data_IF_555053002634
#
_entry.id   IF_555053002634
#
_cell.length_a   1.000
_cell.length_b   1.000
_cell.length_c   1.000
_cell.angle_alpha   90.00
_cell.angle_beta   90.00
_cell.angle_gamma   90.00
#
_symmetry.space_group_name_H-M   'P 1'
#
loop_
_entity.id
_entity.type
_entity.pdbx_description
1 polymer ?
#
# COMPACT_ATOMS: atom_id res chain seq x y z
N UNK A 1 -14.58 -8.30 -5.95
CA UNK A 1 -15.56 -7.29 -6.07
C UNK A 1 -15.05 -5.68 -5.85
N UNK A 2 -15.11 -4.86 -6.22
CA UNK A 2 -14.99 -3.35 -5.99
C UNK A 2 -16.12 -2.66 -5.11
N UNK A 3 -15.54 -2.45 -3.91
CA UNK A 3 -16.56 -2.34 -2.87
C UNK A 3 -16.17 -0.95 -2.36
N UNK A 4 -15.35 0.57 -2.96
CA UNK A 4 -15.16 1.50 -2.67
C UNK A 4 -14.86 2.04 -4.26
N UNK A 5 -14.90 3.42 -4.14
CA UNK A 5 -14.70 3.75 -5.47
C UNK A 5 -14.72 5.78 -5.34
N UNK A 6 -13.49 6.67 -5.39
CA UNK A 6 -13.59 7.91 -5.23
C UNK A 6 -12.75 8.17 -5.93
N UNK A 7 -12.55 9.57 -6.96
CA UNK A 7 -11.99 9.87 -8.38
C UNK A 7 -12.07 11.42 -7.81
N UNK A 8 -10.90 12.40 -8.07
CA UNK A 8 -10.60 13.41 -7.83
C UNK A 8 -9.46 14.33 -8.29
N UNK A 9 -9.12 15.44 -8.88
CA UNK A 9 -8.26 15.90 -9.34
C UNK A 9 -6.43 15.56 -8.60
N UNK A 10 -6.67 15.62 -7.19
CA UNK A 10 -5.46 15.12 -6.38
C UNK A 10 -5.19 13.52 -6.09
N UNK A 11 -6.38 13.02 -6.20
CA UNK A 11 -6.52 11.48 -5.24
C UNK A 11 -7.76 10.03 -6.60
N UNK A 12 -7.34 9.32 -6.36
CA UNK A 12 -8.04 8.23 -6.50
C UNK A 12 -7.81 7.33 -5.40
N UNK A 13 -9.14 6.73 -5.10
CA UNK A 13 -9.05 5.88 -4.54
C UNK A 13 -10.46 4.80 -4.47
N UNK A 14 -9.74 3.22 -4.53
CA UNK A 14 -10.57 2.04 -4.97
C UNK A 14 -10.15 1.39 -3.35
N UNK A 15 -11.36 0.32 -3.35
CA UNK A 15 -11.28 -0.54 -2.69
C UNK A 15 -11.51 -2.08 -3.21
N UNK A 16 -11.43 -2.71 -2.95
CA UNK A 16 -11.51 -4.36 -3.59
C UNK A 16 -11.65 -5.11 -2.76
N UNK A 17 -12.85 -6.34 -2.52
CA UNK A 17 -12.90 -7.14 -1.55
C UNK A 17 -13.25 -8.33 -2.45
N UNK A 18 -11.64 -9.39 -1.85
CA UNK A 18 -11.33 -10.75 -2.57
C UNK A 18 -11.13 -11.98 -2.03
N UNK A 19 -12.05 -11.98 -1.05
CA UNK A 19 -12.14 -13.34 0.36
C UNK A 19 -12.90 -14.23 -0.43
N UNK A 20 -14.17 -14.03 -1.00
CA UNK A 20 -14.81 -15.17 -1.86
C UNK A 20 -14.16 -15.69 -2.98
N UNK A 21 -13.00 -15.36 -3.22
CA UNK A 21 -11.71 -15.82 -4.62
C UNK A 21 -11.10 -17.13 -4.43
N UNK A 22 -11.48 -17.01 -2.75
CA UNK A 22 -10.73 -18.16 -1.80
C UNK A 22 -11.83 -19.14 -2.57
N UNK A 23 -11.33 -20.15 -2.74
CA UNK A 23 -12.11 -21.47 -2.42
C UNK A 23 -12.43 -22.49 -1.03
N UNK A 24 -13.42 -22.47 -0.70
CA UNK A 24 -14.22 -23.53 0.18
C UNK A 24 -13.63 -22.70 1.40
N UNK A 25 -14.03 -21.26 1.46
CA UNK A 25 -14.20 -20.39 2.69
C UNK A 25 -12.72 -20.28 3.53
N UNK A 26 -11.48 -20.48 2.70
CA UNK A 26 -10.35 -20.14 2.88
C UNK A 26 -9.65 -18.90 3.50
N UNK A 27 -10.49 -17.64 3.03
CA UNK A 27 -10.32 -16.60 3.35
C UNK A 27 -11.62 -15.61 3.70
N UNK A 28 -11.94 -15.64 4.73
CA UNK A 28 -13.19 -15.03 5.58
C UNK A 28 -12.89 -12.98 4.79
N UNK A 29 -11.66 -12.48 4.91
CA UNK A 29 -11.24 -11.15 4.18
C UNK A 29 -10.30 -11.21 3.68
N UNK A 30 -10.71 -10.66 2.44
CA UNK A 30 -9.45 -9.66 1.98
C UNK A 30 -9.77 -8.83 1.06
N UNK A 31 -9.71 -7.52 1.76
CA UNK A 31 -9.68 -6.22 1.32
C UNK A 31 -8.06 -5.41 1.36
N UNK A 32 -8.43 -5.08 -0.27
CA UNK A 32 -7.40 -4.33 -0.53
C UNK A 32 -7.79 -2.77 -0.65
N UNK A 33 -7.12 -1.90 -0.29
CA UNK A 33 -7.11 -0.16 -0.16
C UNK A 33 -6.13 0.14 -0.88
N UNK A 34 -6.19 1.06 -2.24
CA UNK A 34 -5.23 1.38 -3.07
C UNK A 34 -5.61 2.86 -3.05
N UNK A 35 -4.83 3.55 -2.71
CA UNK A 35 -5.04 5.24 -2.45
C UNK A 35 -4.05 5.55 -4.03
N UNK A 36 -4.36 6.23 -4.77
CA UNK A 36 -2.97 7.06 -5.98
C UNK A 36 -3.10 8.19 -5.63
N UNK A 37 -1.84 9.15 -5.20
CA UNK A 37 -1.66 10.18 -4.55
C UNK A 37 -1.17 10.85 -5.87
N UNK A 38 -1.53 11.82 -7.29
CA UNK A 38 -0.94 12.18 -8.31
C UNK A 38 -0.02 12.83 -7.88
N UNK A 39 1.01 12.59 -8.80
CA UNK A 39 1.02 12.42 -10.21
C UNK A 39 1.94 10.38 -9.82
N UNK A 40 2.50 10.61 -8.73
CA UNK A 40 3.39 9.04 -8.68
C UNK A 40 3.31 8.83 -7.56
N UNK A 41 2.80 8.71 -6.43
CA UNK A 41 2.60 8.13 -5.33
C UNK A 41 1.05 7.43 -5.04
N UNK A 42 1.51 5.79 -5.28
CA UNK A 42 0.53 4.54 -4.81
C UNK A 42 0.61 3.93 -3.24
N UNK A 43 -0.06 4.29 -2.26
CA UNK A 43 -0.27 3.87 -1.04
C UNK A 43 -1.17 2.57 -1.08
N UNK A 44 -0.86 1.13 -0.93
CA UNK A 44 -1.59 -0.25 -0.53
C UNK A 44 -1.57 -0.52 0.85
N UNK A 45 -2.72 -0.46 1.13
CA UNK A 45 -2.84 -1.40 2.84
C UNK A 45 -4.06 -2.36 2.23
N UNK A 46 -3.79 -3.63 2.86
CA UNK A 46 -4.53 -4.90 2.46
C UNK A 46 -5.15 -5.06 4.33
N UNK A 47 -5.79 -5.55 4.31
CA UNK A 47 -6.56 -6.16 5.12
C UNK A 47 -7.46 -7.66 5.33
N UNK A 48 -6.31 -8.62 5.95
CA UNK A 48 -6.83 -10.14 5.35
C UNK A 48 -7.22 -10.39 6.93
N UNK A 49 -8.66 -11.47 6.77
CA UNK A 49 -8.99 -12.21 7.47
C UNK A 49 -8.91 -13.91 7.32
N UNK A 50 -8.68 -14.62 8.12
CA UNK A 50 -8.61 -16.26 7.85
C UNK A 50 -9.31 -17.03 8.63
N UNK A 51 -10.15 -17.80 8.84
CA UNK A 51 -10.79 -18.83 9.64
C UNK A 51 -10.07 -19.57 11.03
N UNK A 52 -8.78 -19.91 10.69
CA UNK A 52 -7.58 -20.66 10.82
C UNK A 52 -6.19 -20.31 10.64
N UNK A 53 -5.08 -19.69 11.71
CA UNK A 53 -3.83 -19.31 11.33
C UNK A 53 -3.06 -19.54 9.94
N UNK A 54 -3.23 -18.50 9.05
CA UNK A 54 -2.21 -19.16 7.92
C UNK A 54 -0.99 -18.16 7.64
N UNK A 55 -0.43 -18.82 6.73
CA UNK A 55 0.64 -17.49 6.67
C UNK A 55 0.70 -17.01 5.41
N UNK A 56 0.83 -15.58 5.27
CA UNK A 56 1.10 -14.80 4.25
C UNK A 56 1.65 -14.48 3.38
N UNK A 57 1.56 -14.05 2.18
CA UNK A 57 2.59 -13.65 0.94
C UNK A 57 2.11 -12.39 0.24
N UNK A 58 3.15 -11.50 -0.03
CA UNK A 58 2.62 -10.48 -0.87
C UNK A 58 3.85 -10.16 -2.06
N UNK A 59 2.88 -10.70 -3.25
CA UNK A 59 4.03 -10.78 -4.45
C UNK A 59 4.34 -9.47 -5.09
N UNK A 60 5.46 -9.32 -5.88
CA UNK A 60 5.78 -8.79 -7.34
C UNK A 60 6.04 -8.89 -7.83
N UNK A 61 5.70 -8.47 -9.24
CA UNK A 61 5.97 -9.16 -10.56
C UNK A 61 6.73 -8.01 -11.44
N UNK A 62 8.21 -7.83 -11.93
CA UNK A 62 8.77 -7.10 -12.55
C UNK A 62 9.28 -7.82 -14.00
N UNK A 63 9.20 -7.29 -15.48
CA UNK A 63 10.12 -7.70 -16.33
C UNK A 63 11.43 -7.93 -15.94
N UNK A 64 11.88 -6.78 -15.28
CA UNK A 64 13.23 -6.52 -14.90
C UNK A 64 13.84 -7.38 -13.25
N UNK A 65 15.03 -7.59 -13.07
CA UNK A 65 15.59 -8.42 -11.25
C UNK A 65 15.58 -6.90 -10.95
N UNK A 66 14.50 -7.10 -9.87
CA UNK A 66 14.20 -6.51 -8.53
C UNK A 66 15.43 -6.41 -7.71
N UNK A 67 15.98 -5.17 -7.54
CA UNK A 67 17.52 -4.93 -6.45
C UNK A 67 16.48 -4.72 -4.89
N UNK A 68 17.03 -5.50 -4.09
CA UNK A 68 16.34 -5.61 -2.94
C UNK A 68 17.66 -5.61 -1.90
N UNK A 69 17.62 -4.47 -1.38
CA UNK A 69 18.58 -4.16 -0.33
C UNK A 69 17.62 -4.69 1.27
N UNK A 70 16.26 -4.62 1.71
CA UNK A 70 15.95 -4.59 2.56
C UNK A 70 14.24 -4.07 2.41
N UNK A 71 12.82 -4.88 2.98
CA UNK A 71 11.70 -4.56 3.02
C UNK A 71 11.18 -3.34 2.90
N UNK A 72 11.87 -1.80 3.13
CA UNK A 72 11.80 -0.90 2.87
C UNK A 72 12.90 -0.07 1.19
N UNK A 73 13.63 -0.64 1.01
CA UNK A 73 14.42 -0.57 -0.25
C UNK A 73 14.64 -1.72 -1.38
N UNK A 74 13.68 -2.03 -2.00
CA UNK A 74 13.14 -2.56 -3.00
C UNK A 74 13.06 -1.66 -4.26
N UNK A 75 13.79 -1.80 -5.32
CA UNK A 75 14.04 -0.80 -6.58
C UNK A 75 13.22 -1.60 -7.81
N UNK A 76 12.68 -1.32 -8.74
CA UNK A 76 12.08 -1.99 -9.86
C UNK A 76 12.98 -1.02 -10.85
N UNK A 77 14.18 -1.00 -12.10
CA UNK A 77 14.08 -0.34 -12.81
C UNK A 77 13.72 -0.98 -14.30
N UNK A 78 13.31 -0.37 -15.19
CA UNK A 78 12.98 -0.30 -16.90
C UNK A 78 13.53 0.36 -17.45
N UNK A 79 14.56 0.64 -17.90
CA UNK A 79 15.05 2.09 -19.25
C UNK A 79 15.66 3.11 -17.92
N UNK A 80 15.01 4.13 -18.23
CA UNK A 80 15.01 5.50 -17.54
C UNK A 80 13.96 5.82 -16.50
N UNK A 81 13.21 4.77 -16.11
CA UNK A 81 12.18 4.78 -15.16
C UNK A 81 12.18 3.65 -14.00
N UNK A 82 12.12 4.40 -13.06
CA UNK A 82 12.10 3.65 -11.55
C UNK A 82 11.14 3.20 -11.14
N UNK A 83 11.01 2.71 -10.03
CA UNK A 83 9.97 2.15 -9.12
C UNK A 83 10.56 1.93 -7.61
N UNK A 84 10.54 2.86 -6.77
CA UNK A 84 10.71 2.16 -5.10
C UNK A 84 9.58 2.14 -4.40
N UNK A 85 10.23 0.68 -4.09
CA UNK A 85 8.96 -0.29 -3.32
C UNK A 85 9.37 -0.04 -1.73
N UNK A 86 8.25 -0.07 -0.54
CA UNK A 86 8.26 0.54 0.55
C UNK A 86 7.43 -0.60 1.12
N UNK A 87 7.70 -1.95 2.19
CA UNK A 87 6.86 -2.64 2.37
C UNK A 87 7.14 -2.43 3.48
N UNK A 88 6.18 -0.92 4.27
CA UNK A 88 6.15 -1.17 5.82
C UNK A 88 5.77 -1.67 7.05
N UNK A 89 4.71 -2.17 6.29
CA UNK A 89 4.22 -3.56 7.41
C UNK A 89 4.03 -5.06 6.75
N UNK A 90 4.26 -5.50 7.73
CA UNK A 90 4.91 -6.12 8.46
C UNK A 90 6.56 -6.25 8.76
N UNK A 91 6.80 -5.81 9.57
CA UNK A 91 8.24 -5.66 9.89
C UNK A 91 8.75 -7.18 10.09
N UNK A 92 10.00 -7.41 9.75
CA UNK A 92 10.49 -8.58 9.20
C UNK A 92 10.49 -9.90 8.57
N UNK A 93 10.04 -9.21 7.09
CA UNK A 93 9.58 -9.81 6.09
C UNK A 93 10.81 -10.66 5.48
N UNK A 94 10.26 -12.04 5.12
CA UNK A 94 11.36 -12.86 4.45
C UNK A 94 11.10 -12.66 3.19
N UNK A 95 11.93 -11.96 2.56
CA UNK A 95 12.16 -11.74 1.07
C UNK A 95 12.49 -12.62 0.52
N UNK A 96 12.22 -13.19 -0.56
CA UNK A 96 12.54 -14.45 -1.70
C UNK A 96 12.39 -13.70 -3.57
N UNK A 97 13.17 -13.89 -4.45
CA UNK A 97 12.97 -13.58 -5.37
C UNK A 97 13.55 -14.52 -6.33
N UNK A 98 12.76 -14.98 -7.94
CA UNK A 98 12.62 -15.90 -8.55
C UNK A 98 12.63 -15.42 -9.88
N UNK A 99 13.30 -15.61 -11.41
CA UNK A 99 12.68 -15.72 -12.85
C UNK A 99 12.27 -17.10 -13.07
N UNK A 100 11.56 -17.77 -12.03
CA UNK A 100 10.80 -19.26 -12.73
C UNK A 100 9.22 -19.09 -12.87
N UNK A 101 8.64 -19.45 -13.80
CA UNK A 101 7.34 -19.99 -13.56
C UNK A 101 6.84 -21.07 -13.01
N UNK A 102 5.76 -20.97 -12.31
CA UNK A 102 5.07 -22.45 -11.73
C UNK A 102 3.77 -22.22 -12.17
N UNK A 103 3.43 -23.47 -13.07
CA UNK A 103 4.16 -24.14 -13.49
C UNK A 103 5.01 -23.71 -14.87
N UNK A 104 6.41 -23.92 -15.24
CA UNK A 104 6.96 -23.26 -16.48
C UNK A 104 5.76 -23.24 -17.42
N UNK A 105 6.13 -21.62 -18.51
CA UNK A 105 5.29 -21.63 -19.84
C UNK A 105 6.06 -23.18 -20.50
N UNK A 106 5.44 -22.77 -21.73
CA UNK A 106 4.78 -23.51 -22.46
C UNK A 106 5.89 -22.99 -23.86
N UNK A 107 7.30 -23.85 -24.00
CA UNK A 107 8.65 -23.97 -24.58
C UNK A 107 9.03 -22.78 -25.42
N UNK A 108 7.09 -22.53 -26.27
CA UNK A 108 7.70 -21.18 -27.48
C UNK A 108 7.77 -19.98 -26.63
N UNK A 109 7.29 -19.68 -25.42
CA UNK A 109 7.26 -18.44 -24.24
C UNK A 109 9.07 -18.29 -23.74
N UNK A 110 9.64 -17.00 -24.25
CA UNK A 110 10.99 -17.21 -24.04
C UNK A 110 10.53 -15.58 -22.81
N UNK A 111 9.42 -15.53 -22.19
CA UNK A 111 9.72 -14.08 -21.41
C UNK A 111 10.52 -14.56 -20.31
N UNK A 112 11.09 -13.88 -19.99
CA UNK A 112 11.76 -13.48 -18.52
C UNK A 112 10.95 -12.32 -17.76
N UNK A 113 10.21 -13.16 -16.47
CA UNK A 113 10.07 -12.21 -15.57
C UNK A 113 10.29 -12.54 -14.36
N UNK A 114 10.74 -11.68 -13.30
CA UNK A 114 11.15 -11.46 -11.86
C UNK A 114 10.15 -11.40 -10.82
N UNK A 115 9.54 -12.47 -10.16
CA UNK A 115 8.86 -12.94 -9.05
C UNK A 115 9.26 -13.23 -7.83
N UNK A 116 8.80 -11.61 -7.23
CA UNK A 116 9.36 -11.57 -5.76
C UNK A 116 8.14 -11.71 -4.66
N UNK A 117 8.72 -12.73 -3.85
CA UNK A 117 7.76 -13.01 -2.79
C UNK A 117 7.99 -12.43 -1.36
N UNK A 118 7.36 -11.57 -0.31
CA UNK A 118 7.32 -11.27 0.62
C UNK A 118 6.50 -12.06 1.40
N UNK A 119 7.35 -12.75 2.59
CA UNK A 119 6.61 -13.93 3.63
C UNK A 119 6.51 -13.50 5.20
N UNK A 120 5.08 -13.54 5.47
CA UNK A 120 5.37 -13.83 7.02
C UNK A 120 5.29 -15.23 7.39
N UNK A 121 6.59 -14.94 8.63
CA UNK A 121 6.70 -16.35 8.95
C UNK A 121 5.99 -17.13 10.03
N UNK A 122 5.41 -16.35 10.90
CA UNK A 122 4.40 -16.66 12.25
C UNK A 122 3.16 -17.04 11.47
N UNK A 123 2.61 -18.04 11.14
CA UNK A 123 0.89 -17.92 10.83
C UNK A 123 -0.13 -17.15 12.39
N UNK A 124 -1.18 -16.54 11.20
CA UNK A 124 -2.27 -15.90 12.23
C UNK A 124 -3.14 -15.85 11.32
N UNK A 125 -4.65 -15.21 12.30
CA UNK A 125 -5.62 -15.49 11.92
C UNK A 125 -6.28 -14.26 10.95
N UNK A 126 -5.39 -13.10 11.10
CA UNK A 126 -5.32 -11.95 10.75
C UNK A 126 -4.01 -11.38 9.96
N UNK A 127 -3.78 -10.45 8.96
CA UNK A 127 -2.78 -9.84 8.69
C UNK A 127 -2.95 -8.60 7.74
N UNK A 128 -2.40 -7.58 8.24
CA UNK A 128 -2.38 -6.45 7.49
C UNK A 128 -1.09 -6.31 6.56
N UNK A 129 -0.85 -5.70 5.29
CA UNK A 129 0.33 -4.62 4.39
C UNK A 129 0.19 -3.48 4.34
N UNK A 130 1.22 -3.14 4.46
CA UNK A 130 1.58 -1.64 3.82
C UNK A 130 2.49 -1.51 3.02
N UNK A 131 1.65 -0.96 1.65
CA UNK A 131 2.91 -0.83 1.11
C UNK A 131 2.88 0.45 0.36
N UNK A 132 4.06 1.29 -0.31
CA UNK A 132 4.19 2.30 -0.72
C UNK A 132 4.86 2.24 -1.82
N UNK A 133 4.25 2.26 -3.27
CA UNK A 133 5.02 2.47 -4.42
C UNK A 133 5.02 3.62 -4.95
N UNK A 134 6.17 4.28 -5.40
CA UNK A 134 6.79 5.35 -6.10
C UNK A 134 7.49 5.52 -7.47
N UNK A 135 6.46 5.39 -8.81
CA UNK A 135 7.52 5.43 -9.80
C UNK A 135 7.89 6.45 -10.06
N UNK A 136 8.89 6.57 -10.50
CA UNK A 136 9.68 7.97 -11.19
C UNK A 136 10.58 7.61 -12.60
N UNK A 137 10.76 8.81 -13.37
CA UNK A 137 11.79 8.93 -13.96
C UNK A 137 13.17 8.71 -13.17
N UNK A 138 13.84 8.61 -14.16
CA UNK A 138 15.42 8.30 -13.57
C UNK A 138 15.98 10.01 -12.61
N UNK A 139 16.50 10.42 -12.14
CA UNK A 139 16.85 12.05 -11.22
C UNK A 139 15.61 12.79 -10.86
N UNK A 140 14.47 12.26 -10.92
CA UNK A 140 13.02 12.49 -10.31
C UNK A 140 12.32 11.76 -9.51
N UNK A 141 13.27 11.09 -8.31
CA UNK A 141 12.87 10.63 -6.99
C UNK A 141 11.87 12.03 -6.30
N UNK A 142 11.24 11.45 -6.05
CA UNK A 142 10.47 12.74 -5.24
C UNK A 142 10.05 12.49 -3.99
N UNK A 143 10.30 10.73 -3.41
CA UNK A 143 9.75 10.23 -2.21
C UNK A 143 11.02 10.59 -1.04
N UNK A 144 10.78 10.87 0.14
CA UNK A 144 11.88 10.92 1.05
C UNK A 144 11.90 9.92 1.66
N UNK A 145 10.63 10.07 2.58
CA UNK A 145 10.51 9.11 3.47
C UNK A 145 9.03 8.67 3.75
N UNK A 146 8.52 6.98 4.01
CA UNK A 146 7.30 6.84 4.63
C UNK A 146 7.25 6.05 5.68
N UNK A 147 5.87 6.44 6.27
CA UNK A 147 5.63 5.98 8.25
C UNK A 147 4.31 5.84 7.81
N UNK A 148 4.11 5.04 9.03
CA UNK A 148 2.67 4.07 9.13
C UNK A 148 2.54 4.35 10.62
N UNK A 149 0.96 4.57 11.04
CA UNK A 149 0.40 4.10 12.44
C UNK A 149 -0.76 3.03 12.15
N UNK A 150 -0.70 2.24 12.84
CA UNK A 150 -1.92 1.77 13.00
C UNK A 150 -2.39 1.53 14.43
N UNK A 151 -3.66 1.49 15.00
CA UNK A 151 -4.07 1.36 16.24
C UNK A 151 -5.47 -0.03 15.68
N UNK A 152 -6.43 0.24 16.92
CA UNK A 152 -7.48 -0.82 16.80
C UNK A 152 -8.98 -0.10 15.55
N UNK A 153 -8.57 1.10 15.35
CA UNK A 153 -9.61 2.07 14.81
C UNK A 153 -9.05 2.46 13.49
N UNK A 154 -7.82 2.64 13.37
CA UNK A 154 -7.42 3.19 11.91
C UNK A 154 -6.25 2.55 11.64
N UNK A 155 -6.08 2.79 10.20
CA UNK A 155 -4.66 2.64 9.53
C UNK A 155 -4.31 4.02 8.78
N UNK A 156 -3.03 4.68 9.14
CA UNK A 156 -2.79 6.47 8.84
C UNK A 156 -1.29 5.41 8.30
N UNK A 157 -1.13 6.27 7.12
CA UNK A 157 0.00 6.13 6.20
C UNK A 157 0.63 7.40 5.59
N UNK A 158 1.88 8.28 5.91
CA UNK A 158 2.38 9.57 5.57
C UNK A 158 3.85 9.08 4.49
N UNK A 159 3.63 10.00 3.99
CA UNK A 159 4.79 10.00 2.44
C UNK A 159 5.33 11.34 2.88
N UNK A 160 6.33 11.48 2.95
CA UNK A 160 6.96 13.01 2.77
C UNK A 160 7.66 12.43 1.79
N UNK A 161 7.28 13.76 1.17
CA UNK A 161 7.32 14.18 -0.70
C UNK A 161 8.48 15.58 -0.49
N UNK A 162 9.14 15.99 -1.71
CA UNK A 162 9.84 17.15 -1.89
C UNK A 162 8.72 17.95 -2.16
N UNK A 163 7.48 18.10 -2.08
CA UNK A 163 6.63 18.79 -2.46
C UNK A 163 5.91 19.09 -1.12
N UNK A 164 5.95 18.48 0.00
CA UNK A 164 5.17 17.97 1.25
C UNK A 164 4.97 17.24 2.00
N UNK A 165 3.69 16.30 2.24
CA UNK A 165 3.40 15.25 3.01
C UNK A 165 2.17 15.15 2.46
N UNK A 166 1.80 13.50 2.03
CA UNK A 166 0.65 13.31 1.89
C UNK A 166 0.33 12.11 3.30
N UNK A 167 -0.63 12.13 3.68
CA UNK A 167 -1.17 11.33 4.79
C UNK A 167 -2.52 10.57 4.11
N UNK A 168 -2.65 9.27 4.50
CA UNK A 168 -3.79 8.27 3.87
C UNK A 168 -4.56 7.72 5.24
N UNK A 169 -5.38 7.75 5.40
CA UNK A 169 -6.09 7.13 6.86
C UNK A 169 -7.53 6.03 6.04
N UNK A 170 -7.50 4.63 7.01
CA UNK A 170 -8.92 4.29 6.61
C UNK A 170 -9.16 3.00 7.74
N UNK A 171 -10.45 3.35 8.17
CA UNK A 171 -11.23 2.81 8.94
C UNK A 171 -10.75 0.97 9.18
N UNK A 172 -10.61 0.76 10.19
CA UNK A 172 -10.45 -1.17 10.46
C UNK A 172 -11.42 -1.08 11.86
N UNK A 173 -11.61 -0.47 12.54
CA UNK A 173 -12.69 -0.61 13.53
C UNK A 173 -13.99 0.65 13.78
N UNK A 174 -15.03 0.17 15.02
CA UNK A 174 -15.94 1.20 15.01
C UNK A 174 -16.10 2.29 15.82
N UNK A 175 -14.89 2.96 16.34
CA UNK A 175 -14.16 3.71 17.01
C UNK A 175 -13.82 5.00 16.22
N UNK A 176 -13.26 6.17 16.52
CA UNK A 176 -12.66 7.66 15.98
C UNK A 176 -11.05 7.06 15.59
N UNK A 177 -11.47 7.45 13.94
CA UNK A 177 -10.70 7.05 12.92
C UNK A 177 -9.49 8.32 12.86
N UNK A 178 -8.59 7.65 13.49
CA UNK A 178 -7.24 9.03 13.96
C UNK A 178 -6.18 8.22 13.52
N UNK A 179 -4.90 9.07 13.25
CA UNK A 179 -3.82 9.06 12.66
C UNK A 179 -2.74 9.59 12.45
N UNK A 180 -1.55 9.94 12.79
CA UNK A 180 -0.72 10.93 12.43
C UNK A 180 -0.81 12.32 12.25
N UNK A 181 -1.74 12.78 12.98
CA UNK A 181 -2.39 14.16 13.46
C UNK A 181 -3.42 14.33 12.78
N UNK A 182 -4.25 13.58 12.18
CA UNK A 182 -5.34 13.50 11.26
C UNK A 182 -6.27 12.38 11.99
N UNK A 183 -7.39 13.58 11.75
CA UNK A 183 -8.52 12.46 12.13
C UNK A 183 -10.03 12.67 11.39
N UNK A 184 -10.93 11.58 10.86
CA UNK A 184 -11.76 11.70 9.82
C UNK A 184 -13.16 11.17 10.42
N UNK A 185 -14.16 11.70 9.96
CA UNK A 185 -15.74 10.67 10.06
C UNK A 185 -15.82 9.86 9.09
N UNK A 186 -14.77 9.40 8.04
CA UNK A 186 -15.01 8.41 6.77
C UNK A 186 -14.46 7.64 7.21
N UNK A 187 -14.51 6.53 6.31
CA UNK A 187 -13.98 5.25 6.18
C UNK A 187 -12.43 5.39 5.67
N UNK A 188 -12.23 6.20 4.33
CA UNK A 188 -10.98 6.34 3.97
C UNK A 188 -10.59 8.26 3.95
N UNK A 189 -9.60 8.78 4.12
CA UNK A 189 -9.65 9.87 3.97
C UNK A 189 -8.03 9.89 3.22
N UNK A 190 -8.27 10.93 2.98
CA UNK A 190 -6.21 11.53 2.29
C UNK A 190 -6.22 12.79 2.33
N UNK A 191 -5.17 13.50 2.63
CA UNK A 191 -4.70 14.78 2.64
C UNK A 191 -3.44 15.02 2.12
N UNK A 192 -3.29 16.09 1.34
CA UNK A 192 -1.84 16.65 1.68
C UNK A 192 -1.33 17.73 1.84
N UNK A 193 -0.34 17.78 2.40
CA UNK A 193 0.03 19.41 3.21
C UNK A 193 1.41 19.67 2.66
N UNK A 194 1.20 21.09 2.15
CA UNK A 194 2.39 21.67 1.66
C UNK A 194 3.84 21.72 2.69
N UNK A 195 5.23 22.14 2.15
CA UNK A 195 5.88 22.42 3.16
C UNK A 195 5.50 23.23 4.08
N UNK A 196 5.19 23.87 3.94
CA UNK A 196 4.54 24.91 5.16
C UNK A 196 3.31 23.95 6.48
N UNK A 197 3.22 23.02 6.25
CA UNK A 197 1.75 22.38 6.58
C UNK A 197 0.81 23.02 6.24
N UNK A 198 0.73 23.70 5.54
CA UNK A 198 -1.14 24.07 5.19
C UNK A 198 -1.66 23.06 4.24
N UNK A 199 -2.66 22.31 4.25
CA UNK A 199 -3.87 21.67 4.09
C UNK A 199 -4.06 22.46 2.07
N UNK A 200 -3.24 21.76 1.19
CA UNK A 200 -3.47 21.89 -0.06
C UNK A 200 -4.67 20.92 -0.63
N UNK A 201 -4.90 19.47 -0.46
CA UNK A 201 -5.90 18.92 -1.00
C UNK A 201 -6.41 17.96 -0.17
N UNK A 202 -7.78 17.69 -0.38
CA UNK A 202 -8.34 16.71 0.41
C UNK A 202 -9.21 15.73 -0.45
N UNK A 203 -9.42 14.19 0.22
CA UNK A 203 -9.98 13.46 0.01
C UNK A 203 -11.22 13.12 1.08
N UNK A 204 -12.32 12.60 1.02
CA UNK A 204 -12.66 11.74 2.52
C UNK A 204 -14.16 10.86 1.52
N UNK A 205 -13.70 9.95 1.80
CA UNK A 205 -15.20 8.40 1.29
C UNK A 205 -15.49 8.30 2.45
N UNK A 206 -16.94 8.03 2.18
CA UNK A 206 -18.15 7.65 3.36
C UNK A 206 -18.34 8.47 4.53
N UNK A 207 -17.77 9.92 4.03
CA UNK A 207 -17.42 10.92 5.64
C UNK A 207 -17.57 12.63 4.75
N UNK A 208 -17.27 13.41 5.64
CA UNK A 208 -17.34 14.93 5.62
C UNK A 208 -16.22 15.51 5.93
N UNK A 209 -15.57 14.82 6.61
CA UNK A 209 -14.54 16.05 7.05
C UNK A 209 -13.13 15.09 7.51
N UNK A 210 -12.04 15.93 7.94
CA UNK A 210 -11.10 15.97 7.95
C UNK A 210 -10.25 17.07 8.86
N UNK A 211 -10.15 16.51 10.09
CA UNK A 211 -9.70 17.59 11.64
C UNK A 211 -8.10 17.17 11.30
N UNK A 212 -7.29 18.19 11.05
CA UNK A 212 -6.38 18.32 10.82
C UNK A 212 -5.64 19.33 12.08
N UNK A 213 -4.50 18.51 13.21
CA UNK A 213 -4.19 19.25 14.25
C UNK A 213 -2.58 19.50 13.51
N UNK A 214 -1.86 20.67 13.89
CA UNK A 214 -0.30 20.22 13.52
C UNK A 214 -0.10 20.53 14.79
N UNK A 215 1.11 19.43 14.14
CA UNK A 215 2.29 19.71 15.28
C UNK A 215 2.62 20.69 15.91
N UNK A 216 2.87 21.44 16.89
CA UNK A 216 3.59 22.63 17.50
C UNK A 216 4.94 22.44 17.30
#
# INVERSE_FOLDING_TARGET
EIIAFKSSDAFDYVAGEAGEAYPGGLVDKFTRHILFAKPDIIIIFDDLATPEPQTFEWWLHSPEKMKINDQNDIEVKTGDVHCSVNMLFPKGLELTQTDQFDPPPRKRIQLTQWHMTAKVNDPSKTMRFITVLHPYQEGKRSLDEADYAINENACAVSVKTKDGRITALWRIGSGEVSGMGFTTDGDAAAIRVDEKGKPVEKMVYNGKEIKFRRSR
#
